data_IF_092862784472
#
_entry.id   IF_092862784472
#
_cell.length_a   1.000
_cell.length_b   1.000
_cell.length_c   1.000
_cell.angle_alpha   90.00
_cell.angle_beta   90.00
_cell.angle_gamma   90.00
#
_symmetry.space_group_name_H-M   'P 1'
#
loop_
_entity.id
_entity.type
_entity.pdbx_description
1 polymer ?
#
# COMPACT_ATOMS: atom_id res chain seq x y z
N UNK A 1 0.91 0.35 35.45
CA UNK A 1 2.12 -0.21 34.90
C UNK A 1 2.92 -0.77 33.52
N UNK A 2 2.40 0.80 32.37
CA UNK A 2 2.50 0.35 31.31
C UNK A 2 3.47 -0.67 30.83
N UNK A 3 3.71 -1.69 30.33
CA UNK A 3 4.81 -2.47 29.90
C UNK A 3 5.96 -1.12 28.45
N UNK A 4 6.77 -1.47 28.70
CA UNK A 4 7.38 -0.82 27.76
C UNK A 4 7.77 -0.91 26.16
N UNK A 5 6.99 -2.56 25.81
CA UNK A 5 7.57 -2.79 24.35
C UNK A 5 6.52 -2.74 23.46
N UNK A 6 5.47 -2.02 24.00
CA UNK A 6 4.13 -1.54 23.20
C UNK A 6 4.91 -0.63 22.11
N UNK A 7 6.11 0.85 22.62
CA UNK A 7 5.96 1.63 22.00
C UNK A 7 7.24 1.24 21.12
N UNK A 8 7.58 0.21 20.88
CA UNK A 8 9.07 0.37 19.94
C UNK A 8 8.42 -0.80 18.61
N UNK A 9 7.46 -1.75 18.95
CA UNK A 9 6.86 -1.74 17.59
C UNK A 9 6.18 -1.26 16.61
N UNK A 10 5.52 -0.16 17.37
CA UNK A 10 4.63 0.95 16.73
C UNK A 10 5.53 2.12 15.80
N UNK A 11 6.55 2.10 16.66
CA UNK A 11 7.65 2.99 15.94
C UNK A 11 8.55 2.38 14.50
N UNK A 12 8.44 0.66 14.41
CA UNK A 12 8.54 0.17 13.34
C UNK A 12 7.75 -0.17 12.38
N UNK A 13 6.59 0.19 12.50
CA UNK A 13 5.03 0.11 11.82
C UNK A 13 5.29 1.02 11.05
N UNK A 14 6.30 2.59 11.13
CA UNK A 14 6.12 3.49 10.83
C UNK A 14 7.11 3.99 9.67
N UNK A 15 8.01 2.93 9.93
CA UNK A 15 8.72 3.30 9.17
C UNK A 15 8.88 2.78 7.50
N UNK A 16 9.15 3.48 6.29
CA UNK A 16 8.52 3.15 5.22
C UNK A 16 9.36 1.74 5.08
N UNK A 17 8.90 0.70 4.27
CA UNK A 17 9.46 -0.53 3.84
C UNK A 17 10.51 0.09 2.96
N UNK A 18 11.47 -1.25 2.95
CA UNK A 18 12.36 -0.89 2.08
C UNK A 18 12.13 -1.09 0.37
N UNK A 19 11.13 -1.35 0.35
CA UNK A 19 10.49 -2.11 -1.22
C UNK A 19 9.16 -1.71 -0.90
N UNK A 20 8.43 -1.17 -1.99
CA UNK A 20 7.19 -1.47 -1.95
C UNK A 20 6.75 -2.33 -3.03
N UNK A 21 5.83 -3.24 -2.86
CA UNK A 21 5.20 -3.88 -3.88
C UNK A 21 4.48 -3.11 -4.94
N UNK A 22 4.60 -2.97 -6.31
CA UNK A 22 4.07 -2.09 -7.31
C UNK A 22 2.88 -3.46 -8.21
N UNK A 23 3.68 -4.51 -8.27
CA UNK A 23 2.51 -5.50 -9.40
C UNK A 23 3.48 -7.00 -9.41
N UNK A 24 3.07 -7.65 -9.98
CA UNK A 24 3.24 -9.29 -10.01
C UNK A 24 3.34 -9.49 -11.93
N UNK A 25 4.80 -10.20 -11.62
CA UNK A 25 4.76 -11.12 -13.37
C UNK A 25 3.90 -11.84 -13.52
N UNK A 26 2.78 -11.76 -14.33
CA UNK A 26 1.36 -13.07 -15.14
C UNK A 26 2.71 -14.02 -15.63
N UNK A 27 3.17 -13.34 -16.63
CA UNK A 27 3.67 -14.42 -17.81
C UNK A 27 4.37 -13.88 -18.67
N UNK A 28 5.57 -14.18 -19.17
CA UNK A 28 5.54 -14.09 -20.37
C UNK A 28 5.03 -13.41 -21.60
N UNK A 29 5.61 -12.52 -22.58
CA UNK A 29 5.07 -11.83 -23.40
C UNK A 29 5.99 -11.56 -25.19
N UNK A 30 5.71 -12.47 -26.11
CA UNK A 30 6.22 -12.89 -27.36
C UNK A 30 7.90 -13.99 -26.54
N UNK A 31 8.48 -13.43 -27.89
CA UNK A 31 9.77 -14.20 -28.05
C UNK A 31 11.28 -13.51 -27.23
N UNK A 32 10.73 -12.12 -27.08
CA UNK A 32 11.89 -11.23 -26.39
C UNK A 32 12.36 -11.07 -25.17
N UNK A 33 11.51 -11.89 -24.66
CA UNK A 33 11.76 -11.13 -22.74
C UNK A 33 10.76 -10.30 -22.29
N UNK A 34 9.74 -9.67 -23.02
CA UNK A 34 8.56 -9.21 -22.27
C UNK A 34 7.83 -9.78 -21.13
N UNK A 35 7.17 -8.74 -20.02
CA UNK A 35 6.59 -9.43 -19.32
C UNK A 35 5.74 -8.32 -19.11
N UNK A 36 4.42 -9.60 -18.52
CA UNK A 36 3.06 -9.19 -18.93
C UNK A 36 2.92 -8.77 -17.23
N UNK A 37 2.26 -8.09 -16.95
CA UNK A 37 2.62 -7.12 -15.10
C UNK A 37 0.88 -7.28 -14.78
N UNK A 38 0.51 -7.60 -13.68
CA UNK A 38 -0.64 -7.58 -12.80
C UNK A 38 -0.50 -6.42 -12.20
N UNK A 39 -1.09 -5.22 -12.43
CA UNK A 39 -0.87 -3.70 -11.19
C UNK A 39 -1.28 -4.15 -9.66
N UNK A 40 -0.67 -4.12 -8.58
CA UNK A 40 -1.30 -3.97 -7.70
C UNK A 40 -1.45 -2.46 -6.90
N UNK A 41 -0.53 -1.75 -7.46
CA UNK A 41 -0.38 -0.40 -6.77
C UNK A 41 -0.19 1.00 -7.78
N UNK A 42 -0.59 1.68 -7.54
CA UNK A 42 -1.22 3.11 -8.72
C UNK A 42 0.64 3.44 -8.90
N UNK A 43 1.90 3.24 -7.81
CA UNK A 43 2.75 3.53 -8.29
C UNK A 43 3.60 2.85 -9.71
N UNK A 44 3.06 1.68 -10.05
CA UNK A 44 3.18 1.21 -11.53
C UNK A 44 3.39 2.20 -12.59
N UNK A 45 2.56 3.34 -12.08
CA UNK A 45 2.61 4.25 -13.47
C UNK A 45 3.75 5.36 -13.11
N UNK A 46 4.99 5.49 -12.26
CA UNK A 46 6.09 5.45 -11.64
C UNK A 46 7.39 5.42 -12.61
N UNK A 47 7.07 4.25 -13.21
CA UNK A 47 8.07 3.18 -13.49
C UNK A 47 8.15 3.70 -14.99
N UNK A 48 9.10 4.19 -15.85
CA UNK A 48 9.25 4.84 -16.80
C UNK A 48 10.53 3.91 -17.55
N UNK A 49 11.16 3.91 -18.86
CA UNK A 49 12.57 3.40 -18.83
C UNK A 49 13.32 4.27 -18.49
N UNK A 50 14.56 3.56 -18.10
CA UNK A 50 15.45 3.60 -16.67
C UNK A 50 15.38 3.67 -15.38
N UNK A 51 14.08 3.17 -15.21
CA UNK A 51 13.98 2.83 -13.62
C UNK A 51 14.44 1.87 -13.42
N UNK A 52 14.95 1.39 -12.14
CA UNK A 52 15.12 0.25 -11.58
C UNK A 52 13.91 0.00 -10.82
N UNK A 53 13.89 -1.48 -11.00
CA UNK A 53 13.34 -2.48 -10.09
C UNK A 53 13.77 -3.69 -9.54
N UNK A 54 12.95 -4.10 -8.65
CA UNK A 54 13.37 -5.86 -8.02
C UNK A 54 12.47 -6.69 -8.47
N UNK A 55 12.87 -7.70 -8.81
CA UNK A 55 12.31 -8.92 -9.25
C UNK A 55 12.14 -9.67 -8.27
N UNK A 56 10.94 -10.57 -7.78
CA UNK A 56 11.34 -11.38 -6.52
C UNK A 56 12.06 -11.04 -5.28
N UNK A 57 12.73 -12.23 -5.20
CA UNK A 57 13.74 -12.16 -3.91
C UNK A 57 15.03 -11.27 -3.89
N UNK A 58 15.54 -10.67 -5.77
CA UNK A 58 16.67 -10.69 -5.92
C UNK A 58 16.54 -9.07 -5.68
N UNK A 59 18.22 -9.19 -4.93
CA UNK A 59 19.05 -8.16 -3.89
C UNK A 59 19.52 -7.34 -5.38
N UNK A 60 19.54 -7.54 -6.63
CA UNK A 60 20.06 -6.53 -7.42
C UNK A 60 18.90 -6.30 -8.19
N UNK A 61 19.13 -4.69 -8.79
CA UNK A 61 17.71 -3.84 -9.49
C UNK A 61 18.22 -4.64 -10.63
N UNK A 62 16.92 -4.33 -11.58
CA UNK A 62 16.57 -4.73 -13.20
C UNK A 62 16.73 -3.67 -13.77
N UNK A 63 16.91 -2.59 -14.58
CA UNK A 63 16.62 -1.73 -15.17
C UNK A 63 15.59 -1.44 -16.07
N UNK A 64 14.19 -1.09 -16.13
CA UNK A 64 13.17 -1.02 -17.05
C UNK A 64 13.74 -0.54 -18.56
N UNK A 65 13.30 -1.02 -19.78
CA UNK A 65 13.75 -0.55 -21.15
C UNK A 65 12.23 -0.36 -21.45
N UNK A 66 10.99 -0.79 -21.65
CA UNK A 66 10.09 -0.28 -21.96
C UNK A 66 9.12 -0.51 -21.01
N UNK A 67 8.09 0.32 -20.86
CA UNK A 67 6.52 -0.11 -20.26
C UNK A 67 5.62 0.36 -20.93
N UNK A 68 4.10 -0.27 -21.08
CA UNK A 68 3.50 0.43 -21.85
C UNK A 68 1.80 -0.37 -21.50
N UNK A 69 1.00 0.53 -21.25
CA UNK A 69 -0.43 -0.22 -20.96
C UNK A 69 -0.90 -1.66 -21.84
N UNK A 70 -1.16 -2.62 -21.76
CA UNK A 70 -2.09 -3.42 -22.56
C UNK A 70 -2.96 -4.61 -22.11
N UNK A 71 -3.76 -4.42 -22.66
CA UNK A 71 -5.38 -4.64 -22.22
C UNK A 71 -5.82 -5.41 -21.02
N UNK A 72 -5.64 -3.60 -20.33
CA UNK A 72 -6.27 -3.74 -18.64
C UNK A 72 -4.32 -3.99 -17.82
N UNK A 73 -3.58 -4.54 -18.65
CA UNK A 73 -2.52 -4.90 -17.60
C UNK A 73 -1.27 -4.25 -18.09
N UNK A 74 0.05 -4.34 -17.37
CA UNK A 74 0.97 -3.46 -18.13
C UNK A 74 2.45 -4.49 -18.77
N UNK A 75 2.49 -3.95 -20.41
CA UNK A 75 3.41 -4.73 -20.79
C UNK A 75 4.93 -3.84 -20.62
N UNK A 76 5.78 -5.15 -19.71
CA UNK A 76 7.41 -4.53 -19.58
C UNK A 76 8.42 -5.72 -20.07
N UNK A 77 9.18 -4.22 -20.31
CA UNK A 77 10.38 -5.01 -20.82
C UNK A 77 11.88 -4.19 -20.35
N UNK A 78 12.86 -5.23 -19.41
CA UNK A 78 14.23 -5.14 -18.92
C UNK A 78 15.39 -5.45 -19.81
N UNK A 79 16.09 -4.75 -19.08
CA UNK A 79 17.70 -5.09 -19.56
C UNK A 79 17.89 -6.02 -19.60
N UNK A 80 18.10 -7.45 -18.80
CA UNK A 80 18.79 -8.13 -18.96
C UNK A 80 17.77 -9.93 -19.31
N UNK A 81 16.22 -9.20 -19.66
CA UNK A 81 15.80 -10.22 -20.37
C UNK A 81 15.05 -10.11 -21.90
N UNK A 82 16.13 -10.98 -22.22
CA UNK A 82 15.98 -10.95 -23.80
C UNK A 82 15.30 -12.08 -24.29
N UNK A 83 14.73 -13.10 -23.78
CA UNK A 83 14.35 -14.33 -24.06
C UNK A 83 13.42 -14.62 -23.31
N UNK A 84 12.17 -15.43 -23.93
CA UNK A 84 10.97 -16.21 -23.34
C UNK A 84 11.19 -16.99 -22.39
N UNK A 85 12.78 -17.58 -22.27
CA UNK A 85 12.80 -18.88 -20.82
C UNK A 85 13.09 -17.77 -19.76
N UNK A 86 14.63 -16.76 -20.01
CA UNK A 86 14.72 -15.75 -19.23
C UNK A 86 13.25 -15.49 -18.39
N UNK A 87 12.31 -15.00 -19.15
CA UNK A 87 11.24 -14.35 -18.71
C UNK A 87 10.25 -15.52 -18.07
N UNK A 88 10.16 -16.38 -18.79
CA UNK A 88 9.45 -17.57 -17.69
C UNK A 88 9.67 -17.54 -15.92
N UNK A 89 11.30 -17.21 -15.91
CA UNK A 89 11.58 -17.47 -14.34
C UNK A 89 11.35 -16.81 -13.30
N UNK A 90 10.60 -15.43 -14.18
CA UNK A 90 10.39 -14.76 -13.22
C UNK A 90 8.71 -14.97 -13.05
N UNK A 91 7.59 -15.78 -13.76
CA UNK A 91 6.64 -16.09 -13.55
C UNK A 91 5.96 -15.94 -11.80
N UNK A 92 5.09 -15.29 -11.60
CA UNK A 92 4.76 -14.77 -10.35
C UNK A 92 5.52 -14.19 -9.62
N UNK A 93 6.45 -13.54 -10.07
CA UNK A 93 7.40 -13.04 -9.21
C UNK A 93 6.97 -11.18 -9.14
N UNK A 94 7.07 -10.77 -7.72
CA UNK A 94 6.89 -9.88 -7.44
C UNK A 94 7.49 -8.57 -8.19
N UNK A 95 7.43 -7.63 -8.54
CA UNK A 95 7.76 -6.53 -8.94
C UNK A 95 7.64 -5.33 -7.69
N UNK A 96 8.90 -4.54 -7.43
CA UNK A 96 9.37 -3.89 -5.97
C UNK A 96 9.75 -2.22 -6.96
N UNK A 97 9.57 -1.40 -6.12
CA UNK A 97 10.54 -0.26 -6.24
C UNK A 97 10.89 0.14 -4.93
N UNK A 98 12.37 0.23 -4.67
CA UNK A 98 12.93 1.30 -3.35
C UNK A 98 12.00 2.33 -2.89
N UNK A 99 11.56 2.22 -1.90
CA UNK A 99 10.88 3.37 -1.39
C UNK A 99 11.07 4.60 -1.13
N UNK A 100 12.42 4.73 -1.51
CA UNK A 100 13.67 5.99 -1.55
C UNK A 100 13.27 6.55 -3.00
N UNK A 101 12.64 5.69 -4.11
CA UNK A 101 12.64 6.51 -5.34
C UNK A 101 10.81 6.48 -6.08
N UNK A 102 10.23 6.34 -4.96
CA UNK A 102 8.59 6.45 -4.81
C UNK A 102 8.25 7.76 -5.43
N UNK A 103 7.56 8.29 -6.06
CA UNK A 103 7.44 10.01 -5.99
C UNK A 103 6.37 10.09 -5.36
N UNK A 104 7.00 11.71 -4.42
CA UNK A 104 5.79 12.16 -3.64
C UNK A 104 4.19 12.00 -4.31
N UNK A 105 3.41 11.42 -3.49
CA UNK A 105 1.71 11.05 -3.43
C UNK A 105 1.23 12.40 -3.42
N UNK A 106 0.32 12.49 -4.40
CA UNK A 106 -0.68 14.03 -4.39
C UNK A 106 -0.83 14.33 -2.75
N UNK A 107 -1.46 15.61 -2.79
CA UNK A 107 -2.01 16.01 -1.42
C UNK A 107 -3.25 15.19 -1.28
N UNK A 108 -3.48 14.64 -0.14
CA UNK A 108 -4.68 13.50 0.72
C UNK A 108 -4.30 12.07 0.19
N UNK A 109 -3.44 11.57 -0.81
CA UNK A 109 -3.02 10.09 -1.17
C UNK A 109 -2.09 9.56 -0.26
N UNK A 110 -1.68 8.89 0.61
CA UNK A 110 -1.27 8.14 1.61
C UNK A 110 -0.90 6.46 1.12
N UNK A 111 0.12 6.21 1.65
CA UNK A 111 0.44 5.03 1.27
C UNK A 111 -0.03 3.98 2.79
N UNK A 112 -0.58 3.14 2.21
CA UNK A 112 -1.11 2.16 3.43
C UNK A 112 0.19 2.25 4.93
N UNK A 113 1.30 2.16 4.68
CA UNK A 113 2.22 1.50 5.71
C UNK A 113 2.16 3.29 6.78
N UNK A 114 1.97 4.18 5.60
CA UNK A 114 1.78 5.83 6.46
C UNK A 114 0.52 5.55 7.50
N UNK A 115 -0.08 4.55 7.11
CA UNK A 115 -1.29 4.99 7.53
C UNK A 115 -1.82 3.96 9.25
N UNK A 116 -1.43 2.60 8.93
CA UNK A 116 -1.22 1.94 9.84
C UNK A 116 -0.63 2.11 11.01
N UNK A 117 -0.89 1.96 12.27
CA UNK A 117 -1.07 2.52 13.35
C UNK A 117 -0.82 3.93 14.05
N UNK A 118 -1.83 4.61 12.72
CA UNK A 118 -2.46 5.85 13.38
C UNK A 118 -2.91 5.93 14.17
N UNK A 119 -3.60 6.69 15.27
CA UNK A 119 -4.78 7.34 15.82
C UNK A 119 -5.69 8.02 15.53
N UNK A 120 -7.02 7.30 15.68
CA UNK A 120 -8.37 7.40 14.96
C UNK A 120 -9.01 8.13 16.15
N UNK A 121 -9.50 9.55 15.59
CA UNK A 121 -10.24 10.46 16.43
C UNK A 121 -11.42 10.75 16.10
N UNK A 122 -12.71 10.66 16.29
CA UNK A 122 -13.75 11.98 15.76
C UNK A 122 -13.70 13.31 15.61
N UNK A 123 -14.54 14.10 15.31
CA UNK A 123 -14.56 15.04 15.27
C UNK A 123 -14.65 15.89 16.17
N UNK A 124 -15.36 15.13 17.67
CA UNK A 124 -16.02 15.83 18.85
C UNK A 124 -14.56 15.28 19.80
N UNK A 125 -13.25 15.05 19.01
CA UNK A 125 -11.52 14.23 20.13
C UNK A 125 -12.00 12.93 20.51
N UNK A 126 -13.34 11.89 20.37
CA UNK A 126 -13.23 10.79 20.99
C UNK A 126 -12.45 9.82 20.13
N UNK A 127 -11.83 9.14 21.11
CA UNK A 127 -10.72 8.35 20.40
C UNK A 127 -11.17 6.62 20.44
N UNK A 128 -11.37 6.59 18.83
CA UNK A 128 -11.98 5.41 18.86
C UNK A 128 -11.04 4.26 18.70
N UNK A 129 -9.35 4.22 18.08
CA UNK A 129 -8.54 3.30 18.47
C UNK A 129 -7.45 3.37 17.58
N UNK A 130 -6.89 2.55 16.83
CA UNK A 130 -5.76 2.70 15.80
C UNK A 130 -6.32 1.97 14.60
N UNK A 131 -5.53 2.45 13.64
CA UNK A 131 -5.46 1.79 12.10
C UNK A 131 -4.57 0.43 12.63
N UNK A 132 -5.48 -1.01 12.75
CA UNK A 132 -5.04 -2.09 12.38
C UNK A 132 -3.88 -2.69 11.03
N UNK A 133 -5.45 -2.08 10.17
CA UNK A 133 -4.86 -3.09 8.82
C UNK A 133 -6.14 -2.44 8.02
N UNK A 134 -5.51 -2.37 6.53
CA UNK A 134 -6.23 -1.38 5.78
C UNK A 134 -6.78 -2.78 4.25
N UNK A 135 -7.96 -3.00 4.45
CA UNK A 135 -8.46 -3.45 3.30
C UNK A 135 -8.69 -2.75 2.10
N UNK A 136 -8.40 -3.51 0.56
CA UNK A 136 -8.24 -2.99 -0.56
C UNK A 136 -9.55 -3.31 -0.99
N UNK A 137 -10.72 -2.74 -1.37
CA UNK A 137 -11.77 -2.84 -2.08
C UNK A 137 -11.61 -2.43 -3.56
N UNK A 138 -12.75 -2.80 -4.41
CA UNK A 138 -12.74 -2.45 -5.99
C UNK A 138 -13.33 -1.50 -5.86
N UNK A 139 -13.93 -0.43 -4.68
CA UNK A 139 -14.70 0.59 -4.68
C UNK A 139 -14.02 1.65 -4.01
N UNK A 140 -13.38 1.15 -2.58
CA UNK A 140 -12.57 2.27 -1.98
C UNK A 140 -11.72 1.30 -0.71
N UNK A 141 -10.61 1.53 0.14
CA UNK A 141 -10.30 0.89 1.17
C UNK A 141 -10.83 1.17 2.20
N UNK A 142 -10.71 0.46 3.01
CA UNK A 142 -11.81 0.13 4.36
C UNK A 142 -10.67 0.03 5.23
N UNK A 143 -10.50 0.94 6.66
CA UNK A 143 -9.81 1.13 7.50
C UNK A 143 -10.52 0.47 8.77
N UNK A 144 -9.56 -0.93 9.33
CA UNK A 144 -10.08 -1.79 10.47
C UNK A 144 -9.43 -0.40 11.66
N UNK A 145 -10.01 0.04 12.17
CA UNK A 145 -9.67 0.45 13.80
C UNK A 145 -9.52 -0.65 14.87
N UNK A 146 -8.97 -0.62 15.33
CA UNK A 146 -9.03 -1.27 16.95
C UNK A 146 -9.20 -0.53 17.77
N UNK A 147 -9.96 -0.64 18.65
CA UNK A 147 -9.94 0.19 19.83
C UNK A 147 -8.71 -0.42 21.04
N UNK A 148 -8.68 0.05 22.18
CA UNK A 148 -7.76 -0.80 23.07
C UNK A 148 -8.59 -2.08 24.04
N UNK A 149 -10.02 -1.92 23.91
CA UNK A 149 -10.62 -2.66 24.75
C UNK A 149 -10.60 -4.12 23.40
N UNK A 150 -10.08 -3.69 22.46
CA UNK A 150 -9.78 -4.81 21.48
C UNK A 150 -11.23 -5.33 20.43
N UNK A 151 -12.60 -4.40 20.50
CA UNK A 151 -13.34 -3.92 19.58
C UNK A 151 -12.72 -3.43 18.12
N UNK A 152 -13.44 -3.77 17.20
CA UNK A 152 -12.72 -3.20 15.73
C UNK A 152 -13.98 -2.18 15.08
N UNK A 153 -13.56 -1.45 14.52
CA UNK A 153 -14.78 -0.27 13.85
C UNK A 153 -14.08 -0.23 12.45
N UNK A 154 -15.48 -0.50 11.38
CA UNK A 154 -14.77 -0.45 10.13
C UNK A 154 -14.76 0.36 9.26
N UNK A 155 -14.05 1.39 9.04
CA UNK A 155 -13.60 2.80 8.25
C UNK A 155 -13.93 2.88 6.54
N UNK A 156 -14.55 3.33 6.25
CA UNK A 156 -14.97 3.11 4.33
C UNK A 156 -13.59 5.07 4.43
N UNK A 157 -12.43 4.55 3.88
CA UNK A 157 -11.31 5.25 3.15
C UNK A 157 -12.07 6.41 2.54
N UNK A 158 -13.09 6.89 2.62
CA UNK A 158 -13.83 8.21 1.40
C UNK A 158 -14.01 9.66 2.20
N UNK A 159 -14.08 10.45 1.49
CA UNK A 159 -13.68 12.16 1.26
C UNK A 159 -15.04 12.46 2.91
N UNK A 160 -16.05 11.93 2.44
CA UNK A 160 -17.03 11.82 3.43
C UNK A 160 -16.99 11.71 5.56
N UNK A 161 -15.49 10.51 5.22
CA UNK A 161 -15.20 9.72 6.35
C UNK A 161 -14.31 10.57 6.95
N UNK A 162 -13.20 10.22 6.46
CA UNK A 162 -12.03 10.90 6.81
C UNK A 162 -11.72 12.68 6.42
N UNK A 163 -11.56 13.52 7.47
CA UNK A 163 -11.22 14.58 7.50
C UNK A 163 -10.02 14.93 7.13
N UNK A 164 -9.32 14.33 8.10
CA UNK A 164 -7.72 14.68 8.41
C UNK A 164 -7.04 13.81 8.64
N UNK A 165 -5.77 14.20 7.97
CA UNK A 165 -4.67 13.04 7.93
C UNK A 165 -3.09 13.63 8.52
N UNK A 166 -3.02 13.54 9.80
CA UNK A 166 -1.38 14.16 10.12
C UNK A 166 -0.88 13.40 10.35
N UNK A 167 0.29 12.99 9.78
CA UNK A 167 1.44 11.97 9.43
C UNK A 167 2.47 12.46 10.83
N UNK A 168 2.37 13.83 10.84
CA UNK A 168 3.28 14.05 11.92
C UNK A 168 3.61 13.73 13.15
N UNK A 169 2.04 14.20 13.45
CA UNK A 169 1.25 13.68 14.81
C UNK A 169 0.90 12.45 15.07
N UNK A 170 0.77 11.60 14.21
CA UNK A 170 -0.03 10.20 14.29
C UNK A 170 -1.61 10.23 14.05
N UNK A 171 -1.87 11.21 13.89
CA UNK A 171 -3.41 10.84 14.25
C UNK A 171 -4.46 11.14 12.50
N UNK A 172 -5.30 10.63 12.67
CA UNK A 172 -6.44 10.85 11.73
C UNK A 172 -7.92 10.96 12.00
N UNK A 173 -8.25 12.32 11.59
CA UNK A 173 -9.70 13.10 12.23
C UNK A 173 -10.50 12.03 11.29
N UNK A 174 -11.85 11.84 11.86
CA UNK A 174 -12.83 11.20 11.34
C UNK A 174 -14.30 12.23 11.49
N UNK A 175 -14.95 12.17 10.40
CA UNK A 175 -16.53 12.37 10.55
C UNK A 175 -17.29 11.27 11.00
N UNK A 176 -17.86 10.64 11.58
CA UNK A 176 -18.65 9.79 12.33
C UNK A 176 -20.22 9.99 11.63
N UNK A 177 -20.63 8.95 9.97
CA UNK A 177 -21.08 9.15 9.96
C UNK A 177 -22.83 7.92 10.94
N UNK A 178 -23.93 8.29 10.79
CA UNK A 178 -24.95 7.28 11.58
C UNK A 178 -24.87 5.60 11.55
N UNK A 179 -24.37 5.21 12.22
CA UNK A 179 -24.81 3.78 12.02
C UNK A 179 -23.26 2.98 11.66
N UNK A 180 -22.01 3.81 11.91
CA UNK A 180 -20.58 3.35 11.70
C UNK A 180 -20.01 2.53 12.83
N UNK A 181 -20.69 3.43 14.07
CA UNK A 181 -20.32 2.81 14.91
C UNK A 181 -21.22 1.82 15.51
N UNK A 182 -20.98 0.43 16.11
CA UNK A 182 -21.98 -0.53 16.96
C UNK A 182 -22.67 0.06 17.95
N UNK A 183 -24.24 0.14 17.86
CA UNK A 183 -24.60 1.04 18.89
C UNK A 183 -24.31 0.19 20.39
N UNK A 184 -23.99 0.99 21.08
CA UNK A 184 -23.47 0.49 22.31
C UNK A 184 -24.74 0.09 23.27
N UNK A 185 -24.96 -1.03 23.62
CA UNK A 185 -25.74 -2.04 24.21
C UNK A 185 -25.56 -1.17 25.44
N UNK A 186 -27.14 -0.58 26.23
CA UNK A 186 -26.90 0.10 27.13
C UNK A 186 -27.54 -1.24 28.26
N UNK A 187 -27.22 -2.00 28.97
CA UNK A 187 -26.99 -2.40 29.90
C UNK A 187 -27.95 -1.67 31.13
#
# INVERSE_FOLDING_TARGET
MARPSDSLENESARQPPEYLVVGRIVRPHGIRGGLVVEQFSKLIQSIHPGTEIFIGDSAAPSIVTSIRSHRGRHLLAIRDCEDRDTAEQWREAEIRLESSGAEPLQEGEYYHWQLLGLRVFSEDGEVLGEIAEILETGANDVFIVRSETGDEVLLPAIESVIRDVDLEQGKVIIHLLPGLLPSKKIE
#
